data_IF_822239161478
#
_entry.id   IF_822239161478
#
_cell.length_a   1.000
_cell.length_b   1.000
_cell.length_c   1.000
_cell.angle_alpha   90.00
_cell.angle_beta   90.00
_cell.angle_gamma   90.00
#
_symmetry.space_group_name_H-M   'P 1'
#
loop_
_entity.id
_entity.type
_entity.pdbx_description
1 polymer ?
#
# COMPACT_ATOMS: atom_id res chain seq x y z
N UNK A 1 -3.46 11.51 -12.34
CA UNK A 1 -4.36 10.78 -13.52
C UNK A 1 -3.65 9.68 -13.85
N UNK A 2 -2.38 9.11 -13.22
CA UNK A 2 -1.56 7.90 -13.36
C UNK A 2 -1.83 6.98 -11.88
N UNK A 3 -1.82 7.79 -10.99
CA UNK A 3 -2.33 7.45 -9.62
C UNK A 3 -3.36 6.55 -9.68
N UNK A 4 -4.56 7.40 -10.05
CA UNK A 4 -6.09 7.00 -9.84
C UNK A 4 -6.06 5.50 -10.54
N UNK A 5 -5.56 5.82 -11.67
CA UNK A 5 -5.98 3.87 -12.69
C UNK A 5 -5.56 3.30 -12.24
N UNK A 6 -3.63 3.41 -11.11
CA UNK A 6 -3.57 2.28 -10.56
C UNK A 6 -4.43 2.18 -9.05
N UNK A 7 -4.83 3.04 -8.56
CA UNK A 7 -5.74 2.83 -7.31
C UNK A 7 -6.79 1.62 -7.84
N UNK A 8 -7.71 2.28 -8.85
CA UNK A 8 -8.82 1.69 -9.33
C UNK A 8 -8.52 -0.03 -9.68
N UNK A 9 -7.24 0.09 -10.03
CA UNK A 9 -6.84 -1.79 -10.62
C UNK A 9 -6.78 -2.38 -8.67
N UNK A 10 -5.54 -1.52 -8.04
CA UNK A 10 -5.90 -2.23 -6.63
C UNK A 10 -6.75 -2.41 -5.94
N UNK A 11 -7.49 -1.45 -5.56
CA UNK A 11 -8.85 -1.82 -5.54
C UNK A 11 -9.68 -2.83 -5.89
N UNK A 12 -10.05 -3.21 -7.32
CA UNK A 12 -10.75 -4.03 -8.07
C UNK A 12 -10.07 -5.46 -7.64
N UNK A 13 -8.94 -5.81 -7.38
CA UNK A 13 -7.87 -6.58 -7.53
C UNK A 13 -8.14 -7.46 -5.89
N UNK A 14 -8.15 -6.16 -5.34
CA UNK A 14 -8.06 -6.61 -3.57
C UNK A 14 -9.54 -7.13 -3.32
N UNK A 15 -10.92 -6.28 -4.18
CA UNK A 15 -11.91 -7.04 -3.73
C UNK A 15 -12.36 -8.03 -4.67
N UNK A 16 -11.84 -8.54 -5.61
CA UNK A 16 -12.04 -9.97 -5.90
C UNK A 16 -11.07 -11.20 -5.05
N UNK A 17 -10.29 -10.90 -4.65
CA UNK A 17 -9.28 -11.27 -3.35
C UNK A 17 -10.15 -11.89 -2.03
N UNK A 18 -10.90 -10.95 -2.24
CA UNK A 18 -12.17 -11.40 -1.00
C UNK A 18 -12.59 -12.75 -1.21
N UNK A 19 -13.14 -13.23 -2.52
CA UNK A 19 -13.09 -14.16 -2.59
C UNK A 19 -12.67 -15.52 -2.44
N UNK A 20 -11.49 -15.14 -2.25
CA UNK A 20 -10.41 -16.24 -1.88
C UNK A 20 -10.15 -16.30 -0.54
N UNK A 21 -10.70 -15.50 0.61
CA UNK A 21 -10.79 -15.11 1.96
C UNK A 21 -9.91 -14.32 2.64
N UNK A 22 -9.05 -13.91 1.24
CA UNK A 22 -7.89 -12.48 1.79
C UNK A 22 -9.28 -11.16 1.73
N UNK A 23 -8.88 -10.67 2.98
CA UNK A 23 -9.91 -9.24 3.28
C UNK A 23 -8.96 -8.30 3.39
N UNK A 24 -8.84 -7.11 2.80
CA UNK A 24 -8.10 -5.99 2.42
C UNK A 24 -9.60 -4.70 2.63
N UNK A 25 -9.34 -3.66 3.98
CA UNK A 25 -10.07 -2.97 3.88
C UNK A 25 -9.70 -1.19 3.42
N UNK A 26 -8.38 -1.40 2.83
CA UNK A 26 -8.19 0.33 3.19
C UNK A 26 -6.74 -0.19 2.15
N UNK A 27 -6.87 1.12 1.12
CA UNK A 27 -4.66 1.10 0.72
C UNK A 27 -4.16 2.17 1.40
N UNK A 28 -3.36 2.77 0.84
CA UNK A 28 -2.50 3.71 0.39
C UNK A 28 -1.92 4.07 0.14
N UNK A 29 -1.50 4.73 -1.10
CA UNK A 29 0.12 5.24 -1.63
C UNK A 29 0.60 6.37 -1.19
N UNK A 30 1.99 6.31 -1.29
CA UNK A 30 2.50 6.94 -0.89
C UNK A 30 3.83 7.22 -1.73
N UNK A 31 4.04 8.58 -2.10
CA UNK A 31 5.34 8.83 -3.16
C UNK A 31 6.45 7.48 -2.43
N UNK A 32 7.45 6.85 -3.62
CA UNK A 32 8.52 6.12 -2.93
C UNK A 32 9.28 7.58 -3.46
N UNK A 33 10.54 6.62 -2.33
CA UNK A 33 11.84 7.78 -2.01
C UNK A 33 11.43 8.86 -2.10
N UNK A 34 10.60 9.44 -1.09
CA UNK A 34 10.09 11.15 -0.72
C UNK A 34 9.98 11.57 -2.38
N UNK A 35 9.41 11.12 -3.23
CA UNK A 35 9.13 11.33 -4.53
C UNK A 35 10.04 12.12 -5.61
N UNK A 36 11.43 11.36 -5.07
CA UNK A 36 12.61 11.57 -6.27
C UNK A 36 12.33 10.78 -7.35
N UNK A 37 11.74 9.65 -7.18
CA UNK A 37 11.63 9.00 -8.55
C UNK A 37 9.69 8.85 -9.18
N UNK A 38 9.80 9.40 -10.40
CA UNK A 38 8.04 9.72 -10.79
C UNK A 38 7.16 8.49 -11.11
N UNK A 39 6.08 8.35 -10.50
CA UNK A 39 5.70 7.41 -10.78
C UNK A 39 6.25 5.90 -10.26
N UNK A 40 6.37 6.30 -8.99
CA UNK A 40 6.75 4.95 -7.60
C UNK A 40 6.60 5.12 -7.17
N UNK A 41 5.71 4.37 -6.26
CA UNK A 41 5.02 4.63 -4.91
C UNK A 41 5.08 3.35 -3.73
N UNK A 42 5.20 3.81 -2.62
CA UNK A 42 5.04 2.69 -1.29
C UNK A 42 3.49 2.12 -1.06
N UNK A 43 3.07 1.70 -1.16
CA UNK A 43 1.85 0.43 -1.04
C UNK A 43 1.47 0.05 0.14
N UNK A 44 0.93 1.17 1.15
CA UNK A 44 0.04 0.25 2.34
C UNK A 44 -1.00 -0.55 2.43
N UNK A 45 -1.12 -1.62 2.79
CA UNK A 45 -2.46 -2.14 3.04
C UNK A 45 -2.61 -2.75 4.53
N UNK A 46 -3.95 -2.63 4.74
CA UNK A 46 -4.85 -2.58 5.89
C UNK A 46 -5.49 -4.20 5.27
N UNK A 47 -5.17 -5.29 6.05
CA UNK A 47 -5.00 -6.55 5.61
C UNK A 47 -6.09 -7.31 6.99
N UNK A 48 -6.54 -7.05 7.34
CA UNK A 48 -7.12 -7.97 9.03
C UNK A 48 -7.14 -9.12 9.00
N UNK A 49 -7.63 -9.67 7.97
CA UNK A 49 -7.75 -11.43 7.25
C UNK A 49 -5.79 -12.01 7.80
N UNK A 50 -4.96 -11.42 7.64
CA UNK A 50 -3.84 -11.64 7.85
C UNK A 50 -3.45 -11.38 9.51
N UNK A 51 -4.12 -10.37 10.16
CA UNK A 51 -3.56 -9.88 11.50
C UNK A 51 -2.29 -11.20 12.32
N UNK A 52 -2.45 -12.44 12.47
CA UNK A 52 -2.36 -13.19 12.99
C UNK A 52 -0.71 -13.91 12.16
N UNK A 53 -0.96 -13.84 10.73
CA UNK A 53 -0.12 -14.10 10.24
C UNK A 53 1.57 -13.30 9.81
N UNK A 54 3.05 -13.76 10.18
CA UNK A 54 4.22 -12.68 10.47
C UNK A 54 4.38 -11.86 9.22
N UNK A 55 4.85 -10.58 9.61
CA UNK A 55 4.56 -9.59 8.73
C UNK A 55 5.56 -9.87 7.03
N UNK A 56 6.51 -10.09 7.62
CA UNK A 56 7.02 -10.86 5.86
C UNK A 56 6.27 -11.77 5.65
N UNK A 57 5.92 -12.48 5.79
CA UNK A 57 4.65 -13.77 4.95
C UNK A 57 3.27 -12.97 4.41
N UNK A 58 2.66 -12.09 5.60
CA UNK A 58 1.13 -10.99 4.85
C UNK A 58 1.94 -10.31 3.86
N UNK A 59 3.12 -9.74 3.62
CA UNK A 59 3.86 -8.96 2.92
C UNK A 59 3.58 -9.74 1.41
N UNK A 60 4.64 -11.08 1.70
CA UNK A 60 4.36 -11.93 0.58
C UNK A 60 3.23 -12.27 -0.33
N UNK A 61 2.27 -12.50 0.71
CA UNK A 61 0.91 -12.75 -0.05
C UNK A 61 0.30 -12.09 -0.64
N UNK A 62 0.52 -10.67 -0.65
CA UNK A 62 0.03 -9.42 -0.91
C UNK A 62 1.18 -9.48 -2.39
N UNK A 63 1.97 -9.63 -2.20
CA UNK A 63 2.90 -9.14 -3.47
C UNK A 63 2.84 -10.21 -4.12
N UNK A 64 2.48 -11.56 -3.72
CA UNK A 64 2.09 -13.15 -5.03
C UNK A 64 1.13 -12.62 -5.72
N UNK A 65 -0.08 -11.93 -5.14
CA UNK A 65 -1.37 -11.53 -5.72
C UNK A 65 -0.91 -10.37 -6.60
N UNK A 66 -0.68 -9.48 -6.48
CA UNK A 66 0.00 -8.08 -7.50
C UNK A 66 0.50 -8.80 -8.34
N UNK A 67 1.59 -10.02 -8.38
CA UNK A 67 2.48 -10.64 -9.24
C UNK A 67 1.52 -11.37 -10.58
N UNK A 68 0.47 -11.85 -10.02
CA UNK A 68 -0.64 -12.81 -10.06
C UNK A 68 -1.58 -11.81 -11.34
N UNK A 69 -2.30 -10.79 -10.59
CA UNK A 69 -3.58 -9.71 -10.99
C UNK A 69 -3.00 -8.42 -11.49
N UNK A 70 -1.98 -7.96 -11.53
CA UNK A 70 -1.84 -6.71 -11.92
C UNK A 70 -0.69 -6.78 -13.24
N UNK A 71 -0.48 -5.82 -14.44
CA UNK A 71 -0.15 -5.92 -15.57
C UNK A 71 1.91 -5.65 -14.76
N UNK A 72 2.68 -5.86 -15.53
CA UNK A 72 4.15 -5.45 -15.11
C UNK A 72 4.60 -3.91 -15.06
N UNK A 73 3.62 -3.20 -16.27
CA UNK A 73 4.10 -1.84 -15.98
C UNK A 73 2.96 -1.14 -14.72
N UNK A 74 2.18 -1.30 -13.85
CA UNK A 74 1.46 -0.96 -13.01
C UNK A 74 2.22 -1.57 -11.55
N UNK A 75 3.36 -2.73 -11.98
CA UNK A 75 4.00 -3.35 -10.64
C UNK A 75 5.14 -2.67 -10.25
N UNK A 76 5.75 -2.10 -11.71
CA UNK A 76 7.01 -1.40 -11.80
C UNK A 76 6.71 0.14 -10.91
N UNK A 77 5.64 0.52 -10.98
CA UNK A 77 5.43 1.59 -10.07
C UNK A 77 4.94 1.46 -8.49
N UNK A 78 4.95 -0.16 -7.94
CA UNK A 78 4.98 -0.30 -6.91
C UNK A 78 6.35 -0.15 -6.54
N UNK A 79 7.18 0.31 -5.62
CA UNK A 79 8.60 0.46 -5.02
C UNK A 79 8.36 -1.24 -3.82
N UNK A 80 7.62 -0.79 -2.67
CA UNK A 80 7.71 -1.26 -1.62
C UNK A 80 5.65 -1.85 -1.21
N UNK A 81 5.82 -3.13 -0.60
CA UNK A 81 4.30 -3.33 0.28
C UNK A 81 4.08 -2.79 1.59
N UNK A 82 3.45 -2.70 2.41
CA UNK A 82 3.83 -2.42 3.83
C UNK A 82 2.38 -3.14 4.34
N UNK A 83 1.87 -3.78 4.81
CA UNK A 83 0.96 -4.68 5.79
C UNK A 83 0.73 -4.47 7.16
N UNK A 84 -0.70 -3.97 7.01
CA UNK A 84 -1.01 -3.47 8.49
C UNK A 84 -2.65 -4.42 9.08
N UNK A 85 -2.58 -4.92 10.12
CA UNK A 85 -3.57 -5.36 10.44
C UNK A 85 -5.11 -4.40 10.14
N UNK A 86 -5.18 -3.31 10.36
CA UNK A 86 -6.54 -2.68 10.21
C UNK A 86 -6.14 -1.29 9.93
N UNK A 87 -7.16 -0.43 9.75
CA UNK A 87 -7.34 0.75 8.70
C UNK A 87 -6.59 1.78 9.77
N UNK A 88 -6.31 1.77 10.73
CA UNK A 88 -5.78 3.05 11.92
C UNK A 88 -4.73 2.53 12.04
N UNK A 89 -3.94 1.53 12.22
CA UNK A 89 -2.53 1.70 12.23
C UNK A 89 -2.11 2.09 10.45
N UNK A 90 -2.58 1.43 9.68
CA UNK A 90 -2.41 2.38 7.90
C UNK A 90 -2.47 3.85 8.13
N UNK A 91 -3.34 4.22 8.78
CA UNK A 91 -3.77 5.75 8.75
C UNK A 91 -2.57 6.30 9.66
N UNK A 92 -1.81 5.93 10.83
CA UNK A 92 -1.27 6.33 11.71
C UNK A 92 0.10 6.22 10.88
N UNK A 93 0.11 5.43 10.19
CA UNK A 93 1.56 5.34 9.35
C UNK A 93 2.12 6.13 7.85
N UNK A 94 0.77 6.58 7.36
CA UNK A 94 0.77 7.69 6.37
C UNK A 94 1.45 8.54 6.12
N UNK A 95 2.02 9.05 7.62
CA UNK A 95 2.65 10.44 7.68
C UNK A 95 4.02 10.14 7.15
N UNK A 96 4.61 8.68 7.34
CA UNK A 96 5.99 8.48 7.29
C UNK A 96 6.42 7.62 6.79
N UNK A 97 5.10 8.13 5.40
CA UNK A 97 5.57 7.08 4.00
C UNK A 97 5.52 5.40 4.34
N UNK A 98 4.61 5.45 5.29
CA UNK A 98 4.31 3.88 5.76
C UNK A 98 5.64 3.07 6.37
N UNK A 99 6.70 3.78 6.83
CA UNK A 99 7.86 3.87 7.35
C UNK A 99 8.31 3.23 8.55
N UNK A 100 8.79 2.26 9.42
CA UNK A 100 8.38 1.39 10.86
C UNK A 100 9.64 2.89 11.86
N UNK A 101 10.20 3.37 10.90
CA UNK A 101 10.92 5.03 11.60
C UNK A 101 10.62 6.11 11.59
N UNK A 102 9.90 7.45 11.97
CA UNK A 102 10.10 8.56 11.71
C UNK A 102 11.41 8.57 11.13
N UNK A 103 12.44 9.20 9.75
CA UNK A 103 13.44 9.53 9.45
C UNK A 103 13.60 10.82 10.17
N UNK A 104 14.75 11.21 11.19
CA UNK A 104 14.83 12.36 11.79
C UNK A 104 15.58 13.26 10.75
N UNK A 105 15.31 13.32 9.93
CA UNK A 105 16.13 14.14 8.77
C UNK A 105 15.64 15.03 8.02
N UNK A 106 14.18 15.19 8.80
CA UNK A 106 12.85 15.83 7.63
C UNK A 106 12.43 16.94 8.59
N UNK A 107 12.62 17.44 8.95
CA UNK A 107 11.80 18.97 9.51
C UNK A 107 11.84 20.24 8.28
N UNK A 108 10.55 20.18 7.57
CA UNK A 108 10.09 21.26 6.53
C UNK A 108 10.04 20.64 5.10
N UNK A 109 9.62 19.82 5.03
CA UNK A 109 8.77 18.97 3.89
C UNK A 109 6.95 18.96 3.61
N UNK A 110 6.60 20.31 3.10
CA UNK A 110 4.92 20.22 3.08
C UNK A 110 4.81 18.38 2.16
N UNK A 111 4.52 17.43 2.81
CA UNK A 111 4.38 16.86 2.22
C UNK A 111 2.63 16.72 1.57
N UNK A 112 2.33 16.18 0.92
CA UNK A 112 0.73 16.06 0.59
C UNK A 112 1.10 14.58 1.36
N UNK A 113 -0.12 14.37 1.63
CA UNK A 113 -0.47 13.35 3.03
C UNK A 113 -0.83 12.06 1.91
N UNK A 114 -0.14 10.93 2.00
CA UNK A 114 -1.18 9.68 1.62
C UNK A 114 -2.59 9.64 1.16
N UNK A 115 -3.07 9.71 0.55
CA UNK A 115 -4.97 9.62 0.30
C UNK A 115 -4.92 8.24 0.78
N UNK A 116 -5.77 7.87 1.96
CA UNK A 116 -6.30 6.23 1.86
C UNK A 116 -7.08 5.93 1.25
N UNK A 117 -7.43 5.17 0.31
CA UNK A 117 -8.74 4.40 0.02
C UNK A 117 -9.51 3.29 0.09
N UNK A 118 -10.32 3.29 0.54
CA UNK A 118 -11.06 1.81 0.98
C UNK A 118 -11.54 1.00 -0.08
N UNK A 119 -11.82 -0.08 0.73
CA UNK A 119 -11.71 -1.41 -0.20
C UNK A 119 -13.29 -2.07 0.22
N UNK A 120 -14.60 -1.90 -0.54
CA UNK A 120 -15.50 -2.34 -0.42
C UNK A 120 -15.80 -3.87 -0.86
#
# INVERSE_FOLDING_TARGET
MVATALVETLQKVFREAKKDGLIIDAIGLAPAFHGMVKDSYVLGVSAPSLSEVHEYESMEIILKLLWQRVTPEQRRMINRVRVFNNVEDLDDHKYNDFADYPYEGYVGIQRKLPQLYPVE
#
